data_IF_751022967481
#
_entry.id   IF_751022967481
#
_cell.length_a   1.000
_cell.length_b   1.000
_cell.length_c   1.000
_cell.angle_alpha   90.00
_cell.angle_beta   90.00
_cell.angle_gamma   90.00
#
_symmetry.space_group_name_H-M   'P 1'
#
loop_
_entity.id
_entity.type
_entity.pdbx_description
1 polymer ?
#
# COMPACT_ATOMS: atom_id res chain seq x y z
N UNK A 1 -17.76 1.63 -10.43
CA UNK A 1 -17.45 2.19 -9.02
C UNK A 1 -16.31 3.04 -8.97
N UNK A 2 -16.66 4.23 -8.63
CA UNK A 2 -15.63 5.33 -8.86
C UNK A 2 -14.64 5.33 -7.44
N UNK A 3 -13.54 5.15 -7.53
CA UNK A 3 -12.67 5.37 -6.59
C UNK A 3 -12.29 6.63 -6.32
N UNK A 4 -12.80 7.17 -4.67
CA UNK A 4 -12.69 8.48 -4.37
C UNK A 4 -11.29 7.86 -3.60
N UNK A 5 -10.27 8.79 -4.53
CA UNK A 5 -8.87 8.58 -4.24
C UNK A 5 -8.21 9.62 -3.45
N UNK A 6 -7.36 10.08 -2.73
CA UNK A 6 -6.77 11.56 -2.51
C UNK A 6 -5.23 11.26 -2.01
N UNK A 7 -4.19 11.76 -2.46
CA UNK A 7 -2.92 11.27 -1.90
C UNK A 7 -2.84 13.05 -1.77
N UNK A 8 -1.66 12.94 -0.51
CA UNK A 8 -1.30 14.19 -0.28
C UNK A 8 0.70 14.27 -0.37
N UNK A 9 1.17 14.17 -1.26
CA UNK A 9 2.58 13.76 -1.77
C UNK A 9 3.64 14.45 -0.91
N UNK A 10 3.21 15.80 -0.46
CA UNK A 10 4.55 17.11 0.12
C UNK A 10 4.54 17.00 1.15
N UNK A 11 3.60 16.67 2.00
CA UNK A 11 3.58 16.57 3.95
C UNK A 11 4.11 15.24 3.97
N UNK A 12 5.58 15.50 4.94
CA UNK A 12 6.16 14.33 6.16
C UNK A 12 5.42 14.19 6.82
N UNK A 13 5.06 12.78 7.40
CA UNK A 13 4.22 12.27 8.10
C UNK A 13 4.17 12.49 9.34
N UNK A 14 4.14 13.57 10.68
CA UNK A 14 4.05 13.53 11.65
C UNK A 14 3.20 12.96 12.84
N UNK A 15 3.84 13.98 13.89
CA UNK A 15 2.82 13.44 14.92
C UNK A 15 1.33 13.53 15.51
N UNK A 16 1.43 14.74 14.08
CA UNK A 16 -0.14 15.73 14.62
C UNK A 16 -0.57 15.00 13.07
N UNK A 17 -0.31 14.03 12.86
CA UNK A 17 -1.04 13.43 11.56
C UNK A 17 -1.14 11.67 11.64
N UNK A 18 -0.26 11.38 12.81
CA UNK A 18 -0.15 9.86 13.60
C UNK A 18 -1.70 10.25 14.85
N UNK A 19 -1.69 11.04 15.57
CA UNK A 19 -2.36 11.46 16.28
C UNK A 19 -4.19 10.99 15.95
N UNK A 20 -4.52 11.63 15.36
CA UNK A 20 -5.69 11.87 14.45
C UNK A 20 -6.13 10.04 14.19
N UNK A 21 -5.21 9.60 13.24
CA UNK A 21 -5.20 8.77 12.57
C UNK A 21 -4.86 7.28 13.68
N UNK A 22 -4.39 7.55 14.77
CA UNK A 22 -4.25 6.55 15.67
C UNK A 22 -5.84 6.41 16.51
N UNK A 23 -6.55 8.01 16.82
CA UNK A 23 -8.31 7.95 17.12
C UNK A 23 -8.98 7.00 16.68
N UNK A 24 -8.71 6.72 15.13
CA UNK A 24 -9.37 5.91 14.45
C UNK A 24 -9.54 4.12 15.19
N UNK A 25 -8.66 3.58 15.27
CA UNK A 25 -8.31 2.32 16.17
C UNK A 25 -9.24 2.23 17.46
N UNK A 26 -9.78 0.98 17.95
CA UNK A 26 -11.05 0.59 18.44
C UNK A 26 -10.30 0.62 20.20
N UNK A 27 -9.01 0.99 20.44
CA UNK A 27 -8.41 1.58 21.75
C UNK A 27 -7.48 2.25 21.50
N UNK A 28 -7.80 2.90 22.02
CA UNK A 28 -6.27 4.17 22.55
C UNK A 28 -4.93 4.17 23.45
N UNK A 29 -4.75 2.92 24.10
CA UNK A 29 -3.88 2.85 25.30
C UNK A 29 -3.42 1.64 25.33
N UNK A 30 -4.25 0.36 24.50
CA UNK A 30 -4.24 -0.68 24.98
C UNK A 30 -3.87 -2.03 23.96
N UNK A 31 -3.38 -2.77 23.97
CA UNK A 31 -3.14 -3.74 23.00
C UNK A 31 -1.92 -3.25 22.13
N UNK A 32 -2.11 -3.82 20.72
CA UNK A 32 -1.03 -3.65 19.33
C UNK A 32 -1.59 -2.14 19.27
N UNK A 33 -2.35 -1.57 19.40
CA UNK A 33 -2.15 0.07 19.23
C UNK A 33 -0.73 1.20 20.35
N UNK A 34 -0.49 0.32 21.08
CA UNK A 34 0.64 0.99 22.15
C UNK A 34 1.94 1.06 21.50
N UNK A 35 2.30 -0.09 20.44
CA UNK A 35 3.29 -0.42 19.81
C UNK A 35 3.59 0.91 18.62
N UNK A 36 2.85 1.81 18.20
CA UNK A 36 2.82 3.06 17.54
C UNK A 36 3.53 3.99 18.77
N UNK A 37 4.94 3.87 18.74
CA UNK A 37 5.74 4.63 19.34
C UNK A 37 6.23 6.20 18.09
N UNK A 38 5.62 7.15 18.12
CA UNK A 38 6.06 8.50 17.20
C UNK A 38 7.27 8.63 16.94
N UNK A 39 7.99 8.50 17.89
CA UNK A 39 9.54 8.76 17.64
C UNK A 39 10.08 7.65 16.78
N UNK A 40 10.16 6.20 16.76
CA UNK A 40 10.60 5.38 16.52
C UNK A 40 10.36 5.06 14.70
N UNK A 41 8.91 5.47 14.68
CA UNK A 41 8.09 5.66 13.57
C UNK A 41 8.79 6.48 12.71
N UNK A 42 8.71 7.59 13.17
CA UNK A 42 9.67 8.78 12.01
C UNK A 42 11.04 8.85 12.28
N UNK A 43 11.87 7.94 13.07
CA UNK A 43 13.20 7.91 12.90
C UNK A 43 13.54 7.19 11.64
N UNK A 44 12.90 6.30 10.85
CA UNK A 44 12.46 5.81 9.40
C UNK A 44 12.40 7.16 8.51
N UNK A 45 13.31 6.85 7.32
CA UNK A 45 13.42 7.63 5.84
C UNK A 45 12.21 7.48 5.23
N UNK A 46 11.67 6.05 5.20
CA UNK A 46 10.54 6.40 4.34
C UNK A 46 9.11 5.82 5.58
N UNK A 47 8.16 6.57 5.56
CA UNK A 47 7.17 6.01 5.83
C UNK A 47 5.61 6.84 5.37
N UNK A 48 4.81 5.93 5.30
CA UNK A 48 3.56 6.51 4.78
C UNK A 48 2.40 6.38 5.96
N UNK A 49 1.79 7.07 5.89
CA UNK A 49 -0.18 6.31 6.54
C UNK A 49 -1.05 6.52 5.74
N UNK A 50 -2.13 6.15 5.80
CA UNK A 50 -3.26 6.43 4.63
C UNK A 50 -4.29 5.27 5.58
N UNK A 51 -5.84 5.59 5.11
CA UNK A 51 -6.89 5.02 5.21
C UNK A 51 -7.74 4.51 3.55
N UNK A 52 -8.27 3.67 4.10
CA UNK A 52 -9.29 3.27 2.79
C UNK A 52 -10.80 3.09 3.59
N UNK A 53 -11.84 3.59 3.32
CA UNK A 53 -13.06 3.05 3.12
C UNK A 53 -13.56 2.25 2.18
N UNK A 54 -14.00 1.40 1.90
CA UNK A 54 -14.83 0.58 1.20
C UNK A 54 -15.98 -0.20 1.79
N UNK A 55 -17.30 0.20 0.82
CA UNK A 55 -18.19 -0.99 1.18
C UNK A 55 -18.08 -2.10 1.03
N UNK A 56 -18.70 -3.12 2.32
CA UNK A 56 -18.38 -4.38 1.92
C UNK A 56 -20.07 -4.74 2.10
N UNK A 57 -20.64 -5.54 1.10
CA UNK A 57 -22.42 -5.89 0.57
C UNK A 57 -21.92 -7.08 0.78
N UNK A 58 -23.34 -7.85 1.89
CA UNK A 58 -23.68 -9.48 2.14
C UNK A 58 -24.84 -9.68 1.99
N UNK A 59 -24.75 -10.01 0.53
CA UNK A 59 -26.79 -9.86 0.40
C UNK A 59 -26.94 -8.06 -0.21
N UNK A 60 -28.18 -8.11 0.76
CA UNK A 60 -28.68 -6.78 0.19
C UNK A 60 -28.34 -6.01 1.70
N UNK A 61 -27.28 -6.16 2.24
CA UNK A 61 -27.06 -5.51 3.56
C UNK A 61 -25.66 -4.78 2.79
N UNK A 62 -25.12 -3.50 2.99
CA UNK A 62 -23.70 -2.68 2.51
C UNK A 62 -23.49 -2.58 4.41
N UNK A 63 -22.30 -2.90 4.77
CA UNK A 63 -21.54 -1.83 5.87
C UNK A 63 -20.10 -1.60 5.32
N UNK A 64 -20.07 -0.33 5.69
CA UNK A 64 -18.66 0.57 5.38
C UNK A 64 -17.54 -0.37 6.09
N UNK A 65 -16.40 -0.96 5.21
CA UNK A 65 -14.94 -1.36 6.22
C UNK A 65 -13.97 -0.47 6.10
N UNK A 66 -13.53 0.42 6.98
CA UNK A 66 -12.28 1.40 7.27
C UNK A 66 -11.07 0.63 7.82
N UNK A 67 -10.21 0.48 6.58
CA UNK A 67 -8.85 -0.24 6.62
C UNK A 67 -7.63 1.11 6.46
N UNK A 68 -7.18 0.86 8.01
CA UNK A 68 -6.15 1.89 8.22
C UNK A 68 -4.76 1.10 7.72
N UNK A 69 -3.73 2.05 7.28
CA UNK A 69 -2.77 1.49 6.35
C UNK A 69 -1.62 2.35 6.98
N UNK A 70 -0.66 1.71 7.29
CA UNK A 70 0.71 2.40 7.77
C UNK A 70 1.71 1.64 7.26
N UNK A 71 3.04 2.42 6.17
CA UNK A 71 3.73 1.69 5.90
C UNK A 71 5.36 2.36 6.05
N UNK A 72 5.96 1.17 6.92
CA UNK A 72 7.40 2.14 7.43
C UNK A 72 8.44 1.13 7.16
N UNK A 73 9.49 1.52 6.53
CA UNK A 73 10.74 0.89 6.14
C UNK A 73 11.91 1.31 7.38
N UNK A 74 12.06 -0.04 8.09
CA UNK A 74 12.64 -0.01 9.43
C UNK A 74 13.95 -0.39 9.14
N UNK A 75 15.08 0.17 9.14
CA UNK A 75 16.54 -0.42 9.23
C UNK A 75 17.36 -1.09 10.22
N UNK A 76 16.98 -2.84 10.47
CA UNK A 76 17.63 -3.44 11.37
C UNK A 76 18.40 -3.59 11.66
N UNK A 77 19.36 -3.21 12.39
CA UNK A 77 20.86 -2.91 12.36
C UNK A 77 21.30 -4.23 12.69
N UNK A 78 21.65 -4.92 12.11
CA UNK A 78 22.58 -6.46 12.20
C UNK A 78 23.61 -6.42 13.03
N UNK A 79 24.30 -5.64 14.03
CA UNK A 79 25.67 -5.00 14.64
C UNK A 79 26.18 -6.43 15.18
N UNK A 80 25.23 -7.37 15.53
CA UNK A 80 25.79 -8.73 15.85
C UNK A 80 24.92 -9.87 14.53
N UNK A 81 26.66 -10.65 14.58
CA UNK A 81 26.64 -11.09 13.59
C UNK A 81 25.20 -12.44 13.25
N UNK A 82 24.38 -12.08 13.84
CA UNK A 82 23.14 -12.71 14.02
C UNK A 82 21.93 -12.16 13.39
N UNK A 83 21.12 -12.88 12.39
CA UNK A 83 19.93 -11.85 12.33
C UNK A 83 19.14 -12.08 13.52
N UNK A 84 18.60 -11.18 14.31
CA UNK A 84 17.88 -11.23 15.54
C UNK A 84 17.38 -9.58 15.45
N UNK A 85 15.94 -10.07 15.69
CA UNK A 85 15.05 -8.43 15.57
C UNK A 85 13.99 -8.77 17.07
N UNK A 86 13.34 -8.11 17.62
CA UNK A 86 12.24 -7.58 18.12
C UNK A 86 11.39 -7.05 17.97
N UNK A 87 10.22 -6.87 18.45
CA UNK A 87 8.86 -6.02 18.08
C UNK A 87 9.71 -4.90 19.08
N UNK A 88 10.47 -5.29 19.92
CA UNK A 88 10.81 -3.78 21.25
C UNK A 88 12.03 -2.86 20.29
N UNK A 89 13.01 -3.82 19.31
CA UNK A 89 14.11 -3.06 18.52
C UNK A 89 13.24 -2.11 17.65
N UNK A 90 12.27 -3.00 16.72
CA UNK A 90 10.97 -1.82 15.65
C UNK A 90 10.32 -0.98 16.33
N UNK A 91 9.58 -1.32 17.14
CA UNK A 91 8.77 0.26 17.49
C UNK A 91 9.29 0.53 19.06
N UNK A 92 10.41 0.37 19.86
CA UNK A 92 10.47 0.78 20.75
C UNK A 92 9.41 0.94 22.09
N UNK A 93 8.38 0.21 21.91
CA UNK A 93 7.66 -0.45 22.54
C UNK A 93 7.48 -1.68 23.02
N UNK A 94 7.05 -2.30 23.99
CA UNK A 94 6.26 -3.36 24.49
C UNK A 94 4.34 -3.43 24.43
N UNK A 95 4.07 -4.56 23.70
CA UNK A 95 2.73 -4.39 23.93
C UNK A 95 1.71 -4.57 25.53
N UNK A 96 0.95 -3.24 26.16
CA UNK A 96 0.28 -3.36 27.34
C UNK A 96 -0.70 -3.48 26.93
N UNK A 97 -1.76 -4.36 28.22
CA UNK A 97 -2.57 -4.56 28.20
C UNK A 97 -3.67 -5.01 26.98
N UNK A 98 -4.97 -5.84 27.07
CA UNK A 98 -5.85 -5.74 26.51
C UNK A 98 -6.71 -4.99 25.27
N UNK A 99 -6.91 -5.14 24.04
CA UNK A 99 -8.00 -4.00 23.40
C UNK A 99 -9.21 -4.80 23.23
N UNK A 100 -10.44 -4.78 24.05
CA UNK A 100 -11.60 -5.34 24.85
C UNK A 100 -12.77 -4.73 24.15
N UNK A 101 -12.44 -3.44 22.97
CA UNK A 101 -13.46 -3.35 22.01
C UNK A 101 -12.88 -4.00 20.42
N UNK A 102 -11.82 -4.44 20.43
CA UNK A 102 -11.35 -5.65 19.28
C UNK A 102 -11.87 -6.76 19.13
N UNK A 103 -12.24 -7.28 18.12
CA UNK A 103 -12.89 -8.55 18.15
C UNK A 103 -12.57 -9.43 18.02
N UNK A 104 -10.95 -9.31 17.42
CA UNK A 104 -9.40 -10.09 17.15
C UNK A 104 -8.26 -8.90 17.52
N UNK A 105 -7.46 -9.60 18.05
CA UNK A 105 -5.98 -9.55 18.22
C UNK A 105 -5.02 -10.04 18.54
N UNK A 106 -4.27 -10.52 17.36
CA UNK A 106 -3.44 -11.39 16.61
C UNK A 106 -2.32 -10.62 16.21
N UNK A 107 -1.13 -11.13 16.05
CA UNK A 107 0.16 -10.74 15.53
C UNK A 107 0.52 -12.44 14.56
N UNK A 108 0.80 -12.25 13.43
CA UNK A 108 0.90 -13.06 12.57
C UNK A 108 2.10 -12.78 11.94
N UNK A 109 3.09 -14.51 12.31
CA UNK A 109 4.70 -13.63 12.21
C UNK A 109 4.85 -14.74 11.01
N UNK A 110 5.41 -14.81 9.78
CA UNK A 110 5.65 -15.85 8.49
C UNK A 110 6.63 -16.49 9.29
N UNK A 111 7.16 -17.92 9.24
CA UNK A 111 8.43 -18.26 9.29
C UNK A 111 8.73 -19.02 8.17
N UNK A 112 9.57 -18.03 7.57
CA UNK A 112 10.12 -17.97 6.37
C UNK A 112 11.71 -19.70 6.17
N UNK A 113 12.05 -19.77 7.60
CA UNK A 113 13.54 -20.50 7.69
C UNK A 113 13.08 -21.02 8.74
N UNK A 114 13.15 -22.83 8.85
CA UNK A 114 13.45 -23.91 10.12
C UNK A 114 14.23 -23.60 11.19
N UNK A 115 15.56 -22.47 10.78
CA UNK A 115 16.38 -21.64 11.89
C UNK A 115 15.44 -20.68 12.97
N UNK A 116 14.49 -20.21 12.52
CA UNK A 116 13.78 -19.23 13.09
C UNK A 116 13.11 -19.57 14.36
N UNK A 117 13.58 -18.68 15.67
CA UNK A 117 13.46 -19.21 17.01
C UNK A 117 12.37 -18.07 17.15
N UNK A 118 11.30 -18.50 17.80
CA UNK A 118 10.94 -17.31 18.64
C UNK A 118 10.55 -17.58 19.76
N UNK A 119 10.77 -16.22 20.74
CA UNK A 119 10.38 -16.55 22.17
C UNK A 119 9.32 -15.00 22.76
N UNK A 120 8.49 -14.93 23.07
CA UNK A 120 7.71 -16.63 23.81
C UNK A 120 7.28 -17.60 22.54
N UNK A 121 7.01 -18.79 22.68
CA UNK A 121 6.52 -19.61 22.02
C UNK A 121 4.92 -19.33 21.54
N UNK A 122 4.74 -19.46 20.02
CA UNK A 122 3.13 -18.96 19.54
C UNK A 122 2.20 -19.88 19.98
N UNK A 123 1.31 -19.36 20.23
CA UNK A 123 0.06 -19.66 20.63
C UNK A 123 -0.78 -20.71 19.89
N UNK A 124 -0.21 -20.74 18.58
CA UNK A 124 -0.82 -21.62 17.11
C UNK A 124 0.17 -21.27 16.25
N UNK A 125 0.51 -22.55 15.62
CA UNK A 125 1.30 -22.37 14.09
C UNK A 125 0.53 -23.05 13.40
N UNK A 126 0.25 -22.06 11.89
CA UNK A 126 -0.90 -22.67 10.98
C UNK A 126 -0.22 -23.06 9.67
N UNK A 127 -0.03 -24.21 9.01
CA UNK A 127 0.64 -24.65 7.92
C UNK A 127 -0.31 -24.04 6.60
N UNK A 128 -0.20 -23.05 5.82
CA UNK A 128 -1.00 -22.90 4.64
C UNK A 128 0.09 -23.45 3.89
N UNK A 129 -1.25 -23.11 2.25
CA UNK A 129 -0.03 -23.37 0.93
C UNK A 129 0.76 -22.45 0.86
N UNK A 130 0.54 -21.30 0.93
CA UNK A 130 1.74 -20.45 1.20
C UNK A 130 2.66 -20.21 1.85
N UNK A 131 2.71 -20.45 3.14
CA UNK A 131 4.17 -20.61 4.24
C UNK A 131 3.47 -21.26 5.45
N UNK A 132 4.27 -21.01 6.19
CA UNK A 132 3.96 -21.63 7.79
C UNK A 132 3.67 -20.69 8.78
N UNK A 133 2.80 -20.25 9.45
CA UNK A 133 2.72 -18.17 10.20
C UNK A 133 2.49 -19.03 11.55
N UNK A 134 3.53 -18.00 12.39
CA UNK A 134 3.04 -18.21 13.82
C UNK A 134 2.02 -17.31 14.31
N UNK A 135 1.37 -17.93 15.10
CA UNK A 135 -0.31 -16.93 15.97
C UNK A 135 0.28 -16.76 17.56
N UNK A 136 0.04 -15.37 17.34
CA UNK A 136 -0.39 -14.83 18.64
C UNK A 136 -1.46 -14.00 18.72
N UNK A 137 -2.31 -14.58 19.79
CA UNK A 137 -3.75 -14.38 20.60
C UNK A 137 -3.44 -13.57 21.67
N UNK A 138 -3.63 -12.31 21.64
CA UNK A 138 -3.62 -11.48 22.61
C UNK A 138 -4.53 -10.89 23.90
N UNK A 139 -5.65 -11.94 23.03
CA UNK A 139 -6.59 -11.53 24.30
C UNK A 139 -6.69 -12.68 25.67
N UNK A 140 -5.88 -13.62 25.91
CA UNK A 140 -5.71 -14.47 26.57
C UNK A 140 -5.10 -13.87 27.39
N UNK A 141 -4.28 -13.20 27.42
CA UNK A 141 -3.12 -12.18 28.08
C UNK A 141 -3.33 -11.61 29.43
N UNK A 142 -2.98 -11.87 30.77
CA UNK A 142 -3.12 -10.87 31.83
C UNK A 142 -2.91 -9.60 31.23
N UNK A 143 -3.66 -8.85 32.08
CA UNK A 143 -3.39 -6.84 31.42
C UNK A 143 -2.13 -6.52 31.87
N UNK A 144 -1.55 -6.99 33.24
CA UNK A 144 -0.39 -6.20 33.80
C UNK A 144 0.66 -7.06 33.71
N UNK A 145 1.22 -7.89 32.32
CA UNK A 145 2.42 -8.45 31.63
C UNK A 145 2.58 -7.43 30.10
N UNK A 146 3.42 -6.83 29.92
CA UNK A 146 4.30 -6.28 28.97
C UNK A 146 4.90 -7.47 27.92
N UNK A 147 3.94 -7.84 26.72
CA UNK A 147 4.11 -8.81 25.87
C UNK A 147 5.04 -7.90 24.73
N UNK A 148 6.05 -9.08 23.75
CA UNK A 148 7.19 -8.76 22.87
C UNK A 148 7.16 -10.23 22.58
N UNK A 149 7.51 -10.36 21.43
CA UNK A 149 8.16 -11.32 20.68
C UNK A 149 9.72 -11.00 20.09
N UNK A 150 10.21 -12.01 20.20
CA UNK A 150 11.94 -12.08 19.25
C UNK A 150 11.85 -12.81 18.79
N UNK A 151 12.71 -12.81 17.60
CA UNK A 151 13.01 -13.32 16.56
C UNK A 151 14.80 -13.73 16.45
N UNK A 152 15.23 -14.90 16.14
CA UNK A 152 16.61 -15.35 16.57
C UNK A 152 16.62 -16.07 15.22
N UNK A 153 17.63 -15.68 14.61
CA UNK A 153 18.22 -17.13 13.40
C UNK A 153 19.51 -17.45 13.94
N UNK A 154 19.51 -18.85 13.82
CA UNK A 154 20.78 -19.91 14.03
C UNK A 154 21.80 -19.91 12.66
N UNK A 155 21.59 -19.22 11.56
CA UNK A 155 22.50 -18.98 10.76
C UNK A 155 22.07 -17.62 10.25
N UNK A 156 22.70 -17.42 9.07
CA UNK A 156 22.65 -15.45 8.19
C UNK A 156 21.00 -16.41 7.10
N UNK A 157 20.86 -16.69 6.89
CA UNK A 157 19.70 -16.64 5.76
C UNK A 157 20.65 -15.90 4.93
N UNK A 158 20.48 -16.11 3.24
CA UNK A 158 20.75 -15.78 2.42
C UNK A 158 19.17 -15.95 1.25
N UNK A 159 18.29 -15.58 1.81
CA UNK A 159 16.57 -15.73 1.19
C UNK A 159 16.28 -14.54 0.83
N UNK A 160 16.99 -13.88 -0.26
CA UNK A 160 16.02 -13.07 -1.21
C UNK A 160 14.80 -13.31 -1.57
N UNK A 161 14.03 -13.32 -0.69
CA UNK A 161 12.71 -13.30 -0.76
C UNK A 161 11.76 -12.38 -1.91
N UNK A 162 11.82 -12.63 -3.16
CA UNK A 162 11.35 -11.56 -4.04
C UNK A 162 9.94 -11.63 -3.69
N UNK A 163 8.93 -10.72 -2.58
CA UNK A 163 7.68 -11.31 -3.10
C UNK A 163 7.02 -10.15 -3.72
N UNK A 164 7.13 -11.26 -5.29
CA UNK A 164 6.76 -10.61 -5.98
C UNK A 164 4.93 -10.70 -6.33
N UNK A 165 4.78 -8.91 -6.57
CA UNK A 165 3.24 -9.02 -6.61
C UNK A 165 2.48 -9.23 -7.69
N UNK A 166 1.44 -9.69 -7.86
CA UNK A 166 1.43 -10.22 -9.41
C UNK A 166 1.11 -8.97 -10.39
N UNK A 167 0.61 -7.87 -9.84
CA UNK A 167 0.74 -6.49 -10.67
C UNK A 167 1.53 -5.47 -9.66
N UNK A 168 2.10 -5.01 -10.25
CA UNK A 168 2.98 -3.17 -10.18
C UNK A 168 2.57 -2.45 -11.13
N UNK A 169 2.78 -1.16 -10.53
CA UNK A 169 2.52 -0.13 -11.62
C UNK A 169 4.14 0.84 -11.02
N UNK A 170 4.60 1.39 -11.54
CA UNK A 170 5.50 2.54 -12.13
C UNK A 170 5.17 3.57 -12.49
N UNK A 171 4.92 5.08 -11.97
CA UNK A 171 4.79 6.19 -12.46
C UNK A 171 6.22 7.06 -12.58
N UNK A 172 6.44 7.25 -13.97
CA UNK A 172 7.42 8.55 -14.16
C UNK A 172 7.30 9.47 -14.97
N UNK A 173 7.62 10.58 -14.66
CA UNK A 173 7.67 11.98 -15.40
C UNK A 173 8.99 12.53 -16.13
N UNK A 174 8.46 11.98 -17.76
CA UNK A 174 9.42 12.83 -18.54
C UNK A 174 9.48 14.00 -19.10
N UNK A 175 10.08 14.66 -18.90
CA UNK A 175 10.01 16.62 -19.25
C UNK A 175 10.93 16.46 -20.48
N UNK A 176 10.46 17.16 -22.23
CA UNK A 176 11.45 16.98 -23.33
C UNK A 176 12.32 18.82 -23.19
N UNK A 177 11.26 19.28 -22.03
CA UNK A 177 11.81 20.68 -21.94
C UNK A 177 11.09 21.44 -20.40
N UNK A 178 11.28 22.74 -20.37
CA UNK A 178 10.82 23.40 -18.97
C UNK A 178 9.66 23.20 -18.93
N UNK A 179 8.59 23.52 -19.79
CA UNK A 179 7.59 23.83 -19.91
C UNK A 179 6.16 22.68 -20.30
N UNK A 180 7.23 21.43 -20.88
CA UNK A 180 6.81 20.37 -21.71
C UNK A 180 6.59 19.23 -21.10
N UNK A 181 5.96 18.11 -21.01
CA UNK A 181 6.41 16.68 -20.55
C UNK A 181 5.14 15.57 -20.82
N UNK A 182 5.76 14.29 -20.81
CA UNK A 182 5.28 12.92 -20.70
C UNK A 182 5.14 12.05 -19.49
N UNK A 183 3.92 12.16 -18.84
CA UNK A 183 3.13 11.11 -17.75
C UNK A 183 3.45 9.69 -18.41
N UNK A 184 4.17 9.30 -17.91
CA UNK A 184 4.20 7.47 -18.59
C UNK A 184 4.11 7.09 -17.10
N UNK A 185 2.64 5.84 -17.10
CA UNK A 185 2.52 4.60 -16.20
C UNK A 185 3.10 3.81 -16.76
N UNK A 186 3.61 2.58 -16.13
CA UNK A 186 4.18 1.28 -16.80
C UNK A 186 4.04 0.71 -15.73
N UNK A 187 2.80 -0.75 -16.20
CA UNK A 187 1.78 -1.71 -15.45
C UNK A 187 2.64 -2.97 -15.69
N UNK A 188 3.02 -3.88 -14.89
CA UNK A 188 3.45 -5.28 -14.92
C UNK A 188 2.37 -6.11 -14.70
N UNK A 189 2.05 -7.10 -15.21
CA UNK A 189 1.10 -8.14 -14.94
C UNK A 189 2.27 -9.44 -15.20
N UNK A 190 2.43 -10.05 -14.02
CA UNK A 190 3.20 -11.64 -13.79
C UNK A 190 2.21 -12.67 -13.42
N UNK A 191 0.82 -12.18 -13.40
CA UNK A 191 0.30 -13.45 -13.45
C UNK A 191 -1.08 -13.72 -14.47
N UNK A 192 -1.98 -14.12 -14.13
CA UNK A 192 -3.23 -14.46 -15.21
C UNK A 192 -3.97 -13.23 -15.71
N UNK A 193 -4.27 -13.20 -16.94
CA UNK A 193 -5.17 -12.21 -17.82
C UNK A 193 -6.23 -12.21 -16.55
N UNK A 194 -6.36 -10.39 -16.09
CA UNK A 194 -7.31 -10.11 -15.04
C UNK A 194 -7.84 -8.47 -15.67
N UNK A 195 -8.96 -8.23 -15.12
CA UNK A 195 -9.75 -6.69 -15.29
C UNK A 195 -8.71 -6.27 -13.84
N UNK A 196 -8.45 -4.28 -14.61
CA UNK A 196 -8.16 -4.08 -13.88
C UNK A 196 -8.44 -2.41 -14.12
N UNK A 197 -8.52 -1.75 -12.82
CA UNK A 197 -8.65 -0.62 -12.97
C UNK A 197 -7.65 1.24 -12.81
N UNK A 198 -6.99 1.21 -13.68
CA UNK A 198 -5.77 2.85 -13.55
C UNK A 198 -6.60 3.80 -13.39
N UNK A 199 -6.33 4.33 -11.94
CA UNK A 199 -6.28 5.53 -11.03
C UNK A 199 -5.33 6.77 -11.56
N UNK A 200 -5.48 7.67 -11.78
CA UNK A 200 -4.24 8.59 -11.95
C UNK A 200 -4.93 9.73 -11.22
N UNK A 201 -4.91 10.25 -10.17
CA UNK A 201 -4.79 11.88 -9.79
C UNK A 201 -3.62 12.99 -10.24
N UNK A 202 -3.94 13.61 -11.50
CA UNK A 202 -3.01 14.58 -11.76
C UNK A 202 -3.26 15.73 -10.95
N UNK A 203 -2.29 16.80 -10.73
CA UNK A 203 -2.09 17.56 -9.81
C UNK A 203 -2.55 18.60 -10.68
N UNK A 204 -3.65 19.82 -10.54
CA UNK A 204 -3.87 21.33 -11.40
C UNK A 204 -2.71 21.96 -12.46
N UNK A 205 -1.31 22.34 -11.77
CA UNK A 205 -0.18 22.48 -12.14
C UNK A 205 -0.01 21.74 -13.95
N UNK A 206 -0.32 20.61 -13.67
CA UNK A 206 0.03 19.81 -14.64
C UNK A 206 -1.07 20.04 -16.02
N UNK A 207 -1.26 20.58 -16.71
CA UNK A 207 -2.57 20.47 -18.11
C UNK A 207 -2.36 19.44 -19.03
N UNK A 208 -3.20 18.18 -18.89
CA UNK A 208 -3.38 17.41 -19.58
C UNK A 208 -3.69 17.47 -20.71
N UNK A 209 -3.34 16.57 -21.89
CA UNK A 209 -4.03 16.92 -23.23
C UNK A 209 -4.57 15.23 -23.26
N UNK A 210 -6.32 15.40 -23.37
CA UNK A 210 -6.72 13.93 -22.97
C UNK A 210 -6.28 13.56 -24.42
N UNK A 211 -6.32 13.96 -25.42
CA UNK A 211 -6.37 13.57 -27.21
C UNK A 211 -5.13 12.85 -26.68
N UNK A 212 -3.94 12.92 -25.92
CA UNK A 212 -2.25 12.45 -26.11
C UNK A 212 -2.71 10.97 -25.02
N UNK A 213 -3.81 10.62 -24.45
CA UNK A 213 -3.86 9.50 -23.79
C UNK A 213 -3.38 8.07 -24.50
N UNK A 214 -2.49 7.62 -24.37
CA UNK A 214 -2.24 6.51 -25.29
C UNK A 214 -2.22 5.33 -24.11
N UNK A 215 -3.07 4.18 -24.38
CA UNK A 215 -2.55 2.91 -23.48
C UNK A 215 -2.58 1.48 -24.66
N UNK A 216 -1.31 1.05 -24.23
CA UNK A 216 -0.64 0.06 -25.04
C UNK A 216 0.18 -1.41 -24.07
N UNK A 217 -0.22 -2.03 -25.09
CA UNK A 217 0.41 -3.68 -23.78
C UNK A 217 0.67 -4.26 -24.83
N UNK A 218 1.94 -5.40 -24.38
CA UNK A 218 3.09 -5.99 -24.79
C UNK A 218 2.97 -7.23 -24.17
N UNK A 219 2.64 -8.51 -24.40
CA UNK A 219 2.36 -9.11 -23.75
C UNK A 219 3.23 -10.21 -24.33
N UNK A 220 3.94 -11.41 -23.45
CA UNK A 220 4.97 -12.23 -23.72
C UNK A 220 5.29 -12.92 -24.98
N UNK A 221 3.85 -13.50 -25.76
CA UNK A 221 3.77 -13.91 -26.75
C UNK A 221 3.79 -12.93 -27.67
N UNK A 222 3.72 -11.59 -27.78
CA UNK A 222 3.55 -10.73 -29.23
C UNK A 222 4.65 -9.57 -28.70
N UNK A 223 5.65 -9.65 -30.13
CA UNK A 223 6.58 -8.63 -29.97
C UNK A 223 5.77 -7.19 -30.14
N UNK A 224 4.75 -6.99 -30.55
CA UNK A 224 4.00 -6.01 -30.40
C UNK A 224 3.32 -5.18 -29.33
N UNK A 225 3.23 -3.98 -29.09
CA UNK A 225 2.25 -3.02 -28.57
C UNK A 225 1.31 -3.20 -29.19
N UNK A 226 -0.17 -3.35 -28.32
CA UNK A 226 -1.36 -3.30 -29.11
C UNK A 226 -2.41 -2.61 -27.54
N UNK A 227 -3.29 -1.97 -27.94
CA UNK A 227 -4.21 -1.23 -27.41
C UNK A 227 -5.27 -2.48 -26.71
N UNK A 228 -5.30 -2.75 -25.43
CA UNK A 228 -6.41 -3.74 -24.84
C UNK A 228 -7.86 -3.57 -24.45
N UNK A 229 -8.61 -3.90 -25.03
CA UNK A 229 -10.04 -3.74 -24.83
C UNK A 229 -10.39 -2.90 -23.30
N UNK A 230 -10.96 -2.00 -23.67
CA UNK A 230 -10.90 -0.74 -22.94
C UNK A 230 -12.76 -1.01 -22.46
N UNK A 231 -12.93 -1.03 -21.25
CA UNK A 231 -14.44 -1.37 -20.62
C UNK A 231 -15.03 -0.06 -20.30
N UNK A 232 -14.36 0.46 -19.80
CA UNK A 232 -14.95 1.86 -18.82
C UNK A 232 -14.05 3.15 -19.02
N UNK A 233 -14.52 4.40 -19.52
CA UNK A 233 -13.69 5.69 -19.11
C UNK A 233 -14.10 6.58 -18.17
N UNK A 234 -13.62 7.22 -16.95
CA UNK A 234 -14.05 8.22 -16.73
C UNK A 234 -12.97 9.46 -15.98
N UNK A 235 -13.02 10.56 -17.05
CA UNK A 235 -12.03 11.67 -16.98
C UNK A 235 -13.23 13.14 -16.47
N UNK A 236 -12.28 13.30 -15.02
CA UNK A 236 -12.84 14.40 -14.35
C UNK A 236 -11.47 15.36 -14.85
N UNK A 237 -11.36 16.85 -15.31
CA UNK A 237 -10.80 17.80 -15.71
C UNK A 237 -9.76 18.47 -14.44
N UNK A 238 -8.95 19.01 -14.27
CA UNK A 238 -8.53 19.91 -13.37
C UNK A 238 -8.91 21.05 -13.24
N UNK A 239 -9.57 21.60 -12.03
CA UNK A 239 -9.69 23.24 -11.68
C UNK A 239 -8.69 23.85 -11.02
N UNK A 240 -7.82 24.91 -11.76
CA UNK A 240 -6.81 25.16 -11.41
C UNK A 240 -6.68 25.80 -10.14
N UNK A 241 -6.19 25.37 -9.25
CA UNK A 241 -5.97 25.92 -8.07
C UNK A 241 -6.72 25.25 -6.85
N UNK A 242 -7.62 24.53 -7.36
CA UNK A 242 -8.61 24.09 -6.89
C UNK A 242 -8.99 22.30 -6.59
N UNK A 243 -8.82 21.76 -7.48
CA UNK A 243 -9.26 20.27 -7.71
C UNK A 243 -8.15 19.68 -8.97
N UNK A 244 -7.59 18.43 -8.79
CA UNK A 244 -6.58 17.97 -9.41
C UNK A 244 -7.73 16.95 -10.61
N UNK A 245 -6.79 17.10 -11.90
CA UNK A 245 -7.54 15.65 -12.90
C UNK A 245 -7.98 14.57 -12.23
N UNK A 246 -9.02 13.97 -12.79
CA UNK A 246 -9.07 12.28 -12.59
C UNK A 246 -8.93 11.95 -13.61
N UNK A 247 -8.05 10.96 -13.77
CA UNK A 247 -8.06 9.93 -15.55
C UNK A 247 -7.95 8.33 -14.74
N UNK A 248 -9.44 8.21 -14.83
CA UNK A 248 -9.86 6.82 -14.58
C UNK A 248 -10.54 5.57 -15.77
N UNK A 249 -9.57 4.93 -16.01
CA UNK A 249 -9.90 3.49 -17.04
C UNK A 249 -10.00 2.36 -16.90
N UNK A 250 -10.51 1.12 -16.92
CA UNK A 250 -11.37 -0.02 -17.07
C UNK A 250 -10.61 -0.63 -17.71
N UNK A 251 -9.65 -1.76 -18.14
CA UNK A 251 -9.21 -2.27 -19.23
C UNK A 251 -8.90 -4.08 -19.11
N UNK A 252 -9.36 -4.43 -19.58
CA UNK A 252 -8.79 -6.28 -19.53
C UNK A 252 -7.21 -6.33 -19.70
N UNK A 253 -6.29 -6.41 -18.95
CA UNK A 253 -4.97 -6.26 -18.91
C UNK A 253 -4.29 -8.03 -18.96
N UNK A 254 -3.96 -8.42 -20.26
CA UNK A 254 -3.10 -9.67 -20.88
C UNK A 254 -2.35 -10.38 -20.00
N UNK A 255 -2.14 -11.65 -19.54
CA UNK A 255 -1.34 -12.22 -18.73
C UNK A 255 0.13 -12.10 -19.19
N UNK A 256 0.73 -11.96 -18.22
CA UNK A 256 2.53 -11.66 -18.54
C UNK A 256 2.77 -10.75 -18.86
N UNK A 257 2.32 -9.66 -18.99
CA UNK A 257 1.95 -8.19 -20.42
C UNK A 257 2.71 -7.06 -19.08
N UNK A 258 3.75 -6.55 -20.07
CA UNK A 258 3.46 -5.07 -19.72
C UNK A 258 2.62 -3.84 -20.36
N UNK A 259 2.09 -2.90 -19.85
CA UNK A 259 1.01 -1.85 -19.93
C UNK A 259 1.87 -0.81 -19.79
N UNK A 260 1.63 0.42 -20.88
CA UNK A 260 2.50 1.97 -20.98
C UNK A 260 0.92 2.91 -21.24
N UNK A 261 0.75 3.54 -19.99
CA UNK A 261 -0.36 4.27 -20.22
C UNK A 261 0.41 5.57 -20.43
N UNK A 262 0.39 6.49 -21.40
CA UNK A 262 1.10 7.66 -21.55
C UNK A 262 0.24 8.58 -21.94
N UNK A 263 0.49 9.90 -21.30
CA UNK A 263 -0.15 11.40 -21.23
C UNK A 263 0.67 12.58 -21.46
N UNK A 264 0.65 13.30 -22.38
CA UNK A 264 1.16 14.47 -22.57
C UNK A 264 0.84 15.91 -21.43
N UNK A 265 1.65 16.41 -21.00
CA UNK A 265 1.07 17.66 -20.63
C UNK A 265 2.27 18.72 -20.43
N UNK A 266 1.47 20.34 -20.28
CA UNK A 266 2.49 21.14 -20.05
C UNK A 266 2.08 21.78 -18.45
N UNK A 267 2.77 22.80 -18.29
CA UNK A 267 3.11 23.33 -16.53
C UNK A 267 2.08 24.42 -16.84
N UNK A 268 1.31 24.73 -15.77
CA UNK A 268 0.83 25.62 -15.65
C UNK A 268 1.60 27.04 -15.17
N UNK A 269 1.43 28.52 -15.00
CA UNK A 269 1.74 28.93 -14.41
C UNK A 269 2.12 29.71 -13.37
N UNK A 270 2.91 29.15 -12.67
CA UNK A 270 2.61 29.16 -10.87
C UNK A 270 3.00 30.40 -10.26
N UNK A 271 2.46 31.09 -9.38
CA UNK A 271 2.67 32.41 -8.97
C UNK A 271 4.03 32.24 -8.11
N UNK A 272 4.72 33.26 -7.43
CA UNK A 272 6.10 33.21 -6.49
C UNK A 272 5.39 32.52 -5.25
N UNK A 273 4.45 32.83 -4.56
CA UNK A 273 3.79 31.74 -3.41
C UNK A 273 3.38 30.44 -3.33
N UNK A 274 3.24 29.96 -4.77
CA UNK A 274 2.55 28.57 -4.77
C UNK A 274 4.31 27.61 -5.12
N UNK A 275 5.83 28.14 -5.19
CA UNK A 275 6.85 27.69 -5.55
C UNK A 275 6.58 26.75 -4.46
N UNK A 276 7.34 25.42 -3.95
CA UNK A 276 7.38 24.94 -2.70
C UNK A 276 8.96 25.81 -1.77
N UNK A 277 9.28 26.48 -0.64
CA UNK A 277 10.22 26.91 -0.14
C UNK A 277 11.81 26.36 -0.58
N UNK A 278 11.72 25.04 -0.65
CA UNK A 278 12.87 24.24 -1.15
C UNK A 278 12.65 24.37 -2.64
N UNK A 279 13.41 24.88 -2.92
CA UNK A 279 14.17 24.77 -4.47
C UNK A 279 14.60 23.53 -5.20
N UNK A 280 15.41 22.61 -4.33
CA UNK A 280 15.82 21.60 -4.64
C UNK A 280 15.31 20.01 -5.30
N UNK A 281 13.72 20.09 -4.24
CA UNK A 281 12.64 19.08 -4.27
C UNK A 281 11.68 18.84 -5.24
N UNK A 282 11.35 20.32 -6.07
CA UNK A 282 10.80 20.98 -6.76
C UNK A 282 9.21 20.66 -6.81
N UNK A 283 8.34 19.78 -7.21
CA UNK A 283 6.99 19.35 -6.89
C UNK A 283 6.62 18.07 -7.04
N UNK A 284 6.17 17.49 -6.34
CA UNK A 284 5.90 16.23 -6.30
C UNK A 284 4.49 15.46 -7.37
N UNK A 285 4.46 15.03 -8.10
CA UNK A 285 3.08 14.47 -8.78
C UNK A 285 3.06 12.61 -8.23
N UNK A 286 1.74 12.26 -7.89
CA UNK A 286 1.49 11.23 -7.04
C UNK A 286 1.33 10.09 -7.87
N UNK A 287 1.62 8.93 -7.83
CA UNK A 287 1.92 7.94 -8.79
C UNK A 287 0.12 7.32 -9.16
N UNK A 288 0.27 6.56 -9.87
CA UNK A 288 -0.90 5.84 -10.37
C UNK A 288 -1.43 5.13 -9.94
N UNK A 289 -2.91 4.61 -9.23
CA UNK A 289 -2.90 3.29 -8.47
C UNK A 289 -3.81 2.50 -9.35
N UNK A 290 -3.25 1.06 -9.75
CA UNK A 290 -4.53 -0.13 -10.00
C UNK A 290 -4.79 -0.78 -8.82
N UNK A 291 -6.32 -0.76 -9.49
CA UNK A 291 -7.47 -1.44 -8.47
C UNK A 291 -7.48 -2.79 -9.22
N UNK A 292 -7.23 -4.22 -8.80
CA UNK A 292 -7.88 -5.22 -8.97
C UNK A 292 -9.17 -5.64 -8.40
N UNK A 293 -10.35 -5.61 -9.78
CA UNK A 293 -11.57 -5.76 -8.69
C UNK A 293 -11.54 -7.36 -8.45
N UNK A 294 -12.00 -7.97 -7.27
CA UNK A 294 -11.71 -9.00 -6.80
C UNK A 294 -12.89 -9.95 -7.71
N UNK A 295 -12.32 -10.78 -7.59
CA UNK A 295 -13.21 -12.47 -8.21
C UNK A 295 -14.26 -12.35 -6.62
N UNK A 296 -15.82 -12.14 -7.31
CA UNK A 296 -16.66 -12.04 -6.64
C UNK A 296 -16.69 -13.39 -6.00
N UNK A 297 -16.22 -13.92 -4.82
CA UNK A 297 -16.35 -15.00 -4.24
C UNK A 297 -17.85 -15.47 -4.46
N UNK A 298 -18.18 -16.64 -4.93
CA UNK A 298 -19.24 -17.37 -5.02
C UNK A 298 -19.29 -17.83 -3.27
N UNK A 299 -20.92 -17.19 -3.27
CA UNK A 299 -20.91 -18.07 -2.32
C UNK A 299 -21.01 -19.05 -1.67
N UNK A 300 -19.59 -20.12 -1.14
CA UNK A 300 -19.57 -21.13 -1.02
C UNK A 300 -20.93 -22.08 -0.32
N UNK A 301 -21.51 -23.07 -1.38
CA UNK A 301 -22.28 -23.85 -0.97
C UNK A 301 -22.10 -24.81 1.07
N UNK A 302 -22.55 -23.66 1.33
CA UNK A 302 -22.80 -24.70 2.71
C UNK A 302 -23.37 -26.34 2.49
N UNK A 303 -22.18 -27.21 2.18
CA UNK A 303 -22.96 -28.50 2.34
C UNK A 303 -22.90 -28.85 3.38
N UNK A 304 -24.45 -28.63 4.60
CA UNK A 304 -24.84 -29.63 5.45
C UNK A 304 -24.58 -30.90 5.98
N UNK A 305 -24.19 -31.59 6.46
CA UNK A 305 -23.60 -33.00 6.59
C UNK A 305 -22.96 -33.22 7.83
#
# INVERSE_FOLDING_TARGET
>A
MHLRYGAIGRETVCTENLTPWKKLLPCKQNGLVTLFNPIKLYENVYHSIGFQLHPFCEGTACKWHLQLMMYNVIDISLKNKGSHWSLFDIFGRKIVGVCNAASSSKIVIEVDDKSLRLEPAPTEVVNKLEGTYAIYDLRNKPSDESFTVSASYDKPSPSNIVLHSPVSVSTLVGSTDQMSGVLASVIKNEGKAQRVVYTHLIPWFLHIYYHTISLTCKGEASKEYKTPHILNRHFVPAIARQRPALVEMEFDMPANAECRMQIKFEKAFLRIREYPPDANHGMYVPGAIITLPGEKQKPGNRSTS
#
